data_IF_141918915719
#
_entry.id   IF_141918915719
#
_cell.length_a   1.000
_cell.length_b   1.000
_cell.length_c   1.000
_cell.angle_alpha   90.00
_cell.angle_beta   90.00
_cell.angle_gamma   90.00
#
_symmetry.space_group_name_H-M   'P 1'
#
loop_
_entity.id
_entity.type
_entity.pdbx_description
1 polymer ?
#
# COMPACT_ATOMS: atom_id res chain seq x y z
N UNK A 1 9.00 18.93 9.58
CA UNK A 1 7.56 18.49 10.02
C UNK A 1 7.01 17.47 9.48
N UNK A 2 7.51 16.07 8.99
CA UNK A 2 6.54 15.31 8.28
C UNK A 2 5.00 15.32 8.93
N UNK A 3 4.10 14.88 7.68
CA UNK A 3 2.42 14.87 7.78
C UNK A 3 2.60 13.38 8.38
N UNK A 4 1.91 13.53 9.70
CA UNK A 4 1.32 12.25 10.86
C UNK A 4 0.76 11.41 10.15
N UNK A 5 1.39 9.94 10.03
CA UNK A 5 0.19 9.05 9.93
C UNK A 5 -0.74 8.66 10.10
N UNK A 6 -1.75 9.05 9.66
CA UNK A 6 -3.42 9.14 10.69
C UNK A 6 -4.19 7.92 10.19
N UNK A 7 -4.84 7.16 10.90
CA UNK A 7 -5.78 6.30 10.17
C UNK A 7 -6.97 7.18 9.70
N UNK A 8 -7.38 6.64 8.49
CA UNK A 8 -8.67 7.32 7.45
C UNK A 8 -7.55 8.07 6.70
N UNK A 9 -6.53 7.97 6.47
CA UNK A 9 -6.04 9.14 5.39
C UNK A 9 -6.10 8.17 4.21
N UNK A 10 -6.30 8.92 2.65
CA UNK A 10 -6.57 8.34 1.27
C UNK A 10 -5.26 8.92 0.80
N UNK A 11 -5.45 7.85 -0.60
CA UNK A 11 -4.18 8.23 -1.55
C UNK A 11 -3.80 9.54 -1.51
N UNK A 12 -4.62 10.45 -1.67
CA UNK A 12 -3.72 12.15 -2.13
C UNK A 12 -2.94 12.48 -0.66
N UNK A 13 -3.17 12.27 0.67
CA UNK A 13 -2.94 12.82 1.89
C UNK A 13 -1.22 11.28 2.15
N UNK A 14 -1.26 10.27 1.91
CA UNK A 14 -0.16 9.22 1.19
C UNK A 14 0.83 9.14 0.54
N UNK A 15 0.09 10.49 -0.61
CA UNK A 15 1.17 10.72 -1.61
C UNK A 15 1.88 12.03 -1.33
N UNK A 16 1.48 12.55 -0.72
CA UNK A 16 2.44 13.55 0.14
C UNK A 16 3.82 13.30 1.19
N UNK A 17 3.49 11.77 1.54
CA UNK A 17 4.43 11.65 2.01
C UNK A 17 5.45 10.27 1.27
N UNK A 18 4.56 9.88 0.57
CA UNK A 18 5.58 8.84 -0.05
C UNK A 18 6.08 9.43 -1.67
N UNK A 19 6.79 9.22 -2.38
CA UNK A 19 7.84 9.59 -3.36
C UNK A 19 6.74 9.06 -4.77
N UNK A 20 6.13 7.67 -4.27
CA UNK A 20 5.99 6.86 -5.11
C UNK A 20 4.51 7.34 -5.98
N UNK A 21 4.37 7.24 -7.37
CA UNK A 21 3.33 7.64 -8.12
C UNK A 21 2.55 7.07 -9.22
N UNK A 22 1.71 6.75 -9.69
CA UNK A 22 1.65 6.03 -11.06
C UNK A 22 2.64 5.39 -11.87
N UNK A 23 2.99 4.60 -12.07
CA UNK A 23 1.70 3.18 -12.13
C UNK A 23 2.47 2.52 -10.87
N UNK A 24 3.61 2.80 -10.10
CA UNK A 24 4.14 2.49 -8.92
C UNK A 24 3.58 2.73 -7.25
N UNK A 25 2.43 3.50 -7.14
CA UNK A 25 2.18 3.61 -5.66
C UNK A 25 0.87 2.76 -5.73
N UNK A 26 0.99 1.69 -4.52
CA UNK A 26 -0.03 1.03 -4.05
C UNK A 26 -0.51 0.38 -3.12
N UNK A 27 -1.04 2.00 -2.38
CA UNK A 27 -1.69 2.08 -0.78
C UNK A 27 -2.49 3.21 -1.17
N UNK A 28 -3.71 2.67 -0.99
CA UNK A 28 -5.25 3.51 -1.52
C UNK A 28 -5.10 4.26 -0.04
N UNK A 29 -5.31 3.72 1.07
CA UNK A 29 -6.00 4.18 2.25
C UNK A 29 -5.07 3.32 3.51
N UNK A 30 -4.79 4.10 4.41
CA UNK A 30 -4.66 3.44 5.91
C UNK A 30 -5.76 3.13 6.98
N UNK A 31 -5.63 2.05 7.03
CA UNK A 31 -6.68 1.97 7.78
C UNK A 31 -6.06 1.39 9.48
N UNK A 32 -5.52 1.22 10.13
CA UNK A 32 -5.17 1.61 11.35
C UNK A 32 -3.58 1.54 11.56
N UNK A 33 -2.60 2.12 12.45
CA UNK A 33 -1.76 2.45 12.71
C UNK A 33 -1.40 2.10 14.39
N UNK A 34 -0.21 1.24 15.31
CA UNK A 34 0.09 1.41 16.24
C UNK A 34 1.28 1.71 16.63
N UNK A 35 1.65 2.88 17.23
CA UNK A 35 2.89 3.20 17.56
C UNK A 35 3.70 2.39 18.54
N UNK A 36 4.90 2.07 18.89
CA UNK A 36 5.76 0.91 19.70
C UNK A 36 5.89 -0.39 19.63
N UNK A 37 6.33 -0.84 20.76
CA UNK A 37 6.35 -2.54 20.26
C UNK A 37 5.19 -3.18 19.61
N UNK A 38 5.03 -4.10 18.88
CA UNK A 38 3.61 -4.60 18.68
C UNK A 38 4.16 -6.47 18.67
N UNK A 39 3.11 -7.42 18.62
CA UNK A 39 3.12 -9.00 18.60
C UNK A 39 4.16 -9.25 17.65
N UNK A 40 4.34 -8.49 16.17
CA UNK A 40 5.62 -8.99 15.23
C UNK A 40 6.73 -8.32 15.15
N UNK A 41 6.90 -6.96 16.46
CA UNK A 41 8.05 -6.32 16.30
C UNK A 41 8.51 -5.65 17.85
N UNK A 42 9.31 -6.07 18.42
CA UNK A 42 9.79 -5.28 20.07
C UNK A 42 10.16 -3.75 20.20
N UNK A 43 10.27 -3.29 18.90
CA UNK A 43 11.04 -2.18 18.65
C UNK A 43 10.08 -1.14 17.93
N UNK A 44 9.21 -1.72 16.76
CA UNK A 44 9.01 -1.35 16.09
C UNK A 44 6.92 -1.13 16.05
N UNK A 45 6.47 -0.49 15.88
CA UNK A 45 4.73 -0.20 15.56
C UNK A 45 4.53 -1.14 14.20
N UNK A 46 2.59 -0.89 14.07
CA UNK A 46 2.05 -1.63 13.35
C UNK A 46 1.45 -1.07 12.32
N UNK A 47 1.26 -1.10 10.66
CA UNK A 47 0.48 -0.14 10.40
C UNK A 47 -0.48 -1.66 10.00
N UNK A 48 -1.75 -0.64 9.11
CA UNK A 48 -2.42 -1.39 8.69
C UNK A 48 -3.13 -0.88 7.17
N UNK A 49 -2.55 -1.35 6.20
CA UNK A 49 -3.19 -0.61 4.85
C UNK A 49 -3.89 -1.15 3.82
N UNK A 50 -4.89 -0.35 2.90
CA UNK A 50 -5.60 -1.09 1.98
C UNK A 50 -4.65 -1.00 0.60
N UNK A 51 -5.28 -1.47 -0.40
CA UNK A 51 -4.95 -1.88 -1.78
C UNK A 51 -5.64 -2.11 -2.43
N UNK A 52 -6.95 -1.81 -2.98
CA UNK A 52 -7.75 -2.27 -3.83
C UNK A 52 -6.90 -2.83 -5.68
N UNK A 53 -7.56 -4.28 -5.81
CA UNK A 53 -7.03 -4.26 -7.01
C UNK A 53 -8.60 -4.56 -8.24
N UNK A 54 -7.93 -4.33 -9.19
CA UNK A 54 -9.29 -4.18 -10.03
C UNK A 54 -8.57 -4.18 -11.70
N UNK A 55 -9.32 -4.98 -12.37
CA UNK A 55 -8.99 -5.78 -13.63
C UNK A 55 -8.14 -4.26 -14.30
N UNK A 56 -8.37 -3.11 -14.23
CA UNK A 56 -8.16 -1.91 -14.93
C UNK A 56 -6.86 -1.81 -14.39
N UNK A 57 -6.33 -2.26 -14.00
CA UNK A 57 -4.30 -1.91 -13.55
C UNK A 57 -3.78 -2.59 -14.70
N UNK A 58 -2.79 -1.80 -15.07
CA UNK A 58 -1.69 -2.13 -16.55
C UNK A 58 -1.14 -3.71 -16.38
N UNK A 59 -0.91 -4.15 -15.44
CA UNK A 59 -0.07 -5.24 -15.41
C UNK A 59 -0.85 -6.13 -15.77
N UNK A 60 -2.38 -6.21 -14.95
CA UNK A 60 -3.33 -7.24 -15.80
C UNK A 60 -3.51 -8.01 -17.49
N UNK A 61 -2.73 -6.75 -18.15
CA UNK A 61 -2.95 -6.98 -19.65
C UNK A 61 -1.76 -8.31 -19.58
N UNK A 62 -0.60 -8.20 -18.92
CA UNK A 62 0.70 -9.24 -19.07
C UNK A 62 0.61 -9.98 -17.98
N UNK A 63 -0.11 -10.31 -17.08
CA UNK A 63 0.01 -11.18 -15.90
C UNK A 63 -1.03 -11.56 -15.48
N UNK A 64 -2.21 -12.44 -16.10
CA UNK A 64 -1.13 -13.16 -17.57
C UNK A 64 -2.43 -12.86 -18.71
N UNK A 65 -2.45 -12.90 -19.72
CA UNK A 65 -3.59 -12.55 -20.85
C UNK A 65 -4.36 -13.48 -20.55
N UNK A 66 -5.95 -13.29 -20.44
CA UNK A 66 -7.40 -14.47 -20.53
C UNK A 66 -6.97 -14.66 -18.98
N UNK A 67 -6.19 -14.71 -17.78
CA UNK A 67 -6.14 -15.27 -16.55
C UNK A 67 -5.27 -14.27 -15.48
N UNK A 68 -5.83 -12.80 -15.60
CA UNK A 68 -5.66 -12.31 -14.41
C UNK A 68 -5.03 -12.55 -13.06
N UNK A 69 -3.99 -11.70 -12.66
CA UNK A 69 -2.99 -12.33 -11.25
C UNK A 69 -1.99 -11.19 -11.18
N UNK A 70 -2.62 -11.11 -9.54
CA UNK A 70 -1.73 -10.11 -9.17
C UNK A 70 -0.10 -10.19 -9.48
N UNK A 71 0.80 -9.85 -9.92
CA UNK A 71 2.26 -9.97 -9.28
C UNK A 71 2.62 -10.54 -7.94
N UNK A 72 3.64 -11.60 -7.53
CA UNK A 72 4.18 -11.61 -6.33
C UNK A 72 4.71 -10.67 -5.50
N UNK A 73 5.47 -10.17 -6.86
CA UNK A 73 6.31 -8.87 -6.62
C UNK A 73 5.64 -7.59 -5.73
N UNK A 74 4.36 -7.14 -6.58
CA UNK A 74 4.09 -6.04 -6.49
C UNK A 74 3.17 -6.30 -4.83
N UNK A 75 2.94 -7.41 -4.83
CA UNK A 75 2.36 -7.73 -3.17
C UNK A 75 3.25 -7.36 -2.77
N UNK A 76 4.48 -7.59 -2.63
CA UNK A 76 5.41 -7.24 -1.64
C UNK A 76 5.97 -5.92 -1.82
N UNK A 77 6.04 -5.07 -2.74
CA UNK A 77 6.21 -3.65 -3.02
C UNK A 77 5.20 -2.88 -2.34
N UNK A 78 4.19 -3.77 -1.79
CA UNK A 78 2.81 -2.93 -1.35
C UNK A 78 3.26 -3.47 0.46
N UNK A 79 3.97 -4.10 0.54
CA UNK A 79 4.16 -4.29 2.17
C UNK A 79 5.04 -3.01 2.87
#
# INVERSE_FOLDING_TARGET
MGVPLEPGMRADQIQKILPHRYPFFFVDKLIDRTEGPSPHSREGGRIVALKNVTINEPFFNGHFPHRPVVPGVLLIEAM
#
